data_IF_336807377713
#
_entry.id   IF_336807377713
#
_cell.length_a   1.000
_cell.length_b   1.000
_cell.length_c   1.000
_cell.angle_alpha   90.00
_cell.angle_beta   90.00
_cell.angle_gamma   90.00
#
_symmetry.space_group_name_H-M   'P 1'
#
loop_
_entity.id
_entity.type
_entity.pdbx_description
1 polymer ?
#
# COMPACT_ATOMS: atom_id res chain seq x y z
N UNK A 1 -11.14 -6.50 31.69
CA UNK A 1 -10.03 -7.11 31.17
C UNK A 1 -10.80 -6.73 29.76
N UNK A 2 -10.06 -5.95 29.17
CA UNK A 2 -10.19 -5.18 28.06
C UNK A 2 -9.13 -6.06 26.47
N UNK A 3 -9.81 -6.23 25.41
CA UNK A 3 -8.92 -6.79 24.14
C UNK A 3 -8.11 -5.36 24.00
N UNK A 4 -6.75 -6.05 24.85
CA UNK A 4 -5.76 -5.28 24.42
C UNK A 4 -5.15 -5.09 23.02
N UNK A 5 -4.12 -4.12 22.51
CA UNK A 5 -3.12 -4.51 21.73
C UNK A 5 -2.42 -5.46 21.33
N UNK A 6 -2.36 -6.42 22.78
CA UNK A 6 -1.92 -7.81 22.27
C UNK A 6 -2.44 -8.53 21.85
N UNK A 7 -3.82 -8.67 21.96
CA UNK A 7 -4.70 -10.08 21.42
C UNK A 7 -5.10 -9.70 19.90
N UNK A 8 -5.35 -7.99 19.65
CA UNK A 8 -5.24 -7.82 18.43
C UNK A 8 -4.26 -8.18 17.13
N UNK A 9 -2.87 -7.97 18.06
CA UNK A 9 -1.22 -8.37 17.41
C UNK A 9 -1.83 -9.87 17.09
N UNK A 10 -2.12 -10.76 18.06
CA UNK A 10 -2.09 -12.31 17.77
C UNK A 10 -3.41 -12.73 16.77
N UNK A 11 -4.32 -12.01 17.00
CA UNK A 11 -5.16 -12.33 16.07
C UNK A 11 -4.96 -11.76 14.25
N UNK A 12 -4.59 -10.77 14.14
CA UNK A 12 -3.56 -10.19 12.97
C UNK A 12 -2.61 -11.42 12.58
N UNK A 13 -1.78 -12.06 13.33
CA UNK A 13 -0.94 -13.15 12.84
C UNK A 13 -1.50 -14.46 12.32
N UNK A 14 -2.97 -14.79 12.84
CA UNK A 14 -2.95 -16.29 12.84
C UNK A 14 -3.98 -15.62 11.46
N UNK A 15 -4.47 -14.68 10.99
CA UNK A 15 -5.10 -14.15 10.06
C UNK A 15 -4.13 -14.03 8.75
N UNK A 16 -2.91 -13.51 9.06
CA UNK A 16 -2.19 -13.53 8.25
C UNK A 16 -1.16 -15.06 7.91
N UNK A 17 -0.92 -16.05 8.79
CA UNK A 17 -1.18 -17.63 8.12
C UNK A 17 -2.06 -18.02 7.25
N UNK A 18 -3.56 -17.82 7.58
CA UNK A 18 -4.54 -18.61 6.90
C UNK A 18 -4.47 -17.83 5.44
N UNK A 19 -4.39 -16.39 5.09
CA UNK A 19 -4.58 -15.65 4.08
C UNK A 19 -2.66 -15.79 3.48
N UNK A 20 -1.94 -15.75 3.86
CA UNK A 20 -0.44 -15.16 3.42
C UNK A 20 -0.28 -13.97 3.49
N UNK A 21 1.05 -13.39 3.58
CA UNK A 21 1.94 -12.18 3.59
C UNK A 21 1.25 -11.94 2.24
N UNK A 22 1.68 -12.28 0.91
CA UNK A 22 1.81 -12.26 -0.28
C UNK A 22 0.31 -11.60 -1.17
N UNK A 23 -0.61 -11.83 -0.07
CA UNK A 23 -2.24 -11.62 -0.62
C UNK A 23 -2.84 -10.40 -0.37
N UNK A 24 -2.26 -10.11 1.07
CA UNK A 24 -2.58 -9.06 1.70
C UNK A 24 -2.19 -7.92 1.00
N UNK A 25 -1.01 -7.32 0.87
CA UNK A 25 -0.81 -6.13 0.21
C UNK A 25 -1.63 -5.91 -1.11
N UNK A 26 -1.91 -7.29 -1.76
CA UNK A 26 -2.31 -7.17 -2.99
C UNK A 26 -4.13 -6.65 -2.54
N UNK A 27 -4.54 -7.14 -1.90
CA UNK A 27 -6.30 -6.89 -1.59
C UNK A 27 -5.99 -5.51 -1.05
N UNK A 28 -5.01 -4.99 0.01
CA UNK A 28 -5.13 -3.88 0.58
C UNK A 28 -4.95 -2.57 -0.55
N UNK A 29 -4.14 -2.86 -1.24
CA UNK A 29 -3.75 -1.98 -2.42
C UNK A 29 -5.03 -1.66 -3.71
N UNK A 30 -5.58 -2.47 -3.87
CA UNK A 30 -7.34 -2.31 -4.47
C UNK A 30 -8.20 -1.74 -3.76
N UNK A 31 -8.09 -2.07 -2.33
CA UNK A 31 -9.06 -1.66 -1.29
C UNK A 31 -8.82 0.17 -1.14
N UNK A 32 -7.54 0.51 -0.94
CA UNK A 32 -6.62 1.47 -0.75
C UNK A 32 -7.18 2.59 -1.95
N UNK A 33 -7.17 1.98 -3.26
CA UNK A 33 -7.36 2.80 -4.67
C UNK A 33 -8.90 2.80 -4.26
N UNK A 34 -9.69 2.17 -4.26
CA UNK A 34 -11.25 2.60 -4.46
C UNK A 34 -11.45 3.51 -3.16
N UNK A 35 -11.41 3.14 -1.61
CA UNK A 35 -11.01 4.28 -0.52
C UNK A 35 -10.53 5.79 -1.08
N UNK A 36 -9.15 5.72 -1.50
CA UNK A 36 -8.65 6.92 -2.33
C UNK A 36 -9.40 7.71 -3.38
N UNK A 37 -9.90 7.22 -4.34
CA UNK A 37 -10.68 7.57 -5.13
C UNK A 37 -11.85 7.82 -4.98
N UNK A 38 -12.61 6.78 -3.68
CA UNK A 38 -14.19 7.25 -3.35
C UNK A 38 -13.97 8.85 -2.41
N UNK A 39 -12.77 9.30 -2.00
CA UNK A 39 -12.13 10.37 -1.52
C UNK A 39 -12.14 11.57 -1.89
N UNK A 40 -11.50 11.34 -3.04
CA UNK A 40 -11.06 12.22 -3.95
C UNK A 40 -12.37 12.93 -4.31
N UNK A 41 -13.30 11.81 -5.15
CA UNK A 41 -14.61 12.18 -5.52
C UNK A 41 -15.66 13.07 -4.53
N UNK A 42 -15.61 12.43 -3.19
CA UNK A 42 -16.11 13.25 -2.21
C UNK A 42 -15.50 14.58 -1.71
N UNK A 43 -14.00 14.37 -1.80
CA UNK A 43 -13.70 15.69 -2.23
C UNK A 43 -14.00 16.88 -3.26
N UNK A 44 -13.77 16.74 -4.35
CA UNK A 44 -14.17 17.43 -5.84
C UNK A 44 -15.84 17.74 -5.48
N UNK A 45 -16.88 17.12 -4.99
CA UNK A 45 -17.98 17.87 -4.63
C UNK A 45 -17.74 18.65 -3.45
N UNK A 46 -16.94 18.86 -2.85
CA UNK A 46 -16.69 19.47 -1.53
C UNK A 46 -15.95 20.59 -1.85
N UNK A 47 -15.37 20.29 -2.93
CA UNK A 47 -14.17 21.54 -3.58
C UNK A 47 -14.77 22.10 -4.99
N UNK A 48 -16.07 21.82 -5.18
CA UNK A 48 -16.69 22.79 -6.15
C UNK A 48 -16.89 23.96 -5.83
N UNK A 49 -16.46 24.46 -4.62
CA UNK A 49 -16.52 25.41 -4.03
C UNK A 49 -15.68 26.53 -3.88
N UNK A 50 -14.46 25.72 -4.33
CA UNK A 50 -13.14 26.49 -4.39
C UNK A 50 -12.24 25.51 -5.21
N UNK A 51 -12.42 26.15 -6.69
CA UNK A 51 -11.37 25.53 -7.73
C UNK A 51 -9.87 24.44 -7.07
N UNK A 52 -10.33 23.76 -9.07
CA UNK A 52 -9.20 23.85 -9.60
C UNK A 52 -7.94 23.75 -9.22
N UNK A 53 -6.94 22.05 -8.67
CA UNK A 53 -5.98 21.67 -8.92
C UNK A 53 -5.32 20.29 -8.84
N UNK A 54 -5.11 19.27 -9.47
CA UNK A 54 -4.41 18.26 -9.20
C UNK A 54 -4.36 16.65 -10.42
N UNK A 55 -3.74 17.45 -11.63
CA UNK A 55 -3.26 15.92 -11.91
C UNK A 55 -2.77 14.62 -11.95
N UNK A 56 -3.64 13.57 -12.74
CA UNK A 56 -3.02 12.40 -11.66
C UNK A 56 -2.08 11.81 -11.95
N UNK A 57 -0.11 12.11 -11.19
CA UNK A 57 0.63 11.37 -12.07
C UNK A 57 0.33 9.53 -11.95
N UNK A 58 0.55 9.26 -13.24
CA UNK A 58 0.39 8.01 -14.09
C UNK A 58 1.92 7.81 -13.44
N UNK A 59 2.25 6.71 -12.13
CA UNK A 59 3.50 6.44 -12.45
C UNK A 59 3.20 4.75 -12.02
N UNK A 60 3.04 4.28 -12.83
CA UNK A 60 4.30 2.90 -12.70
C UNK A 60 3.95 2.12 -11.91
N UNK A 61 3.05 1.02 -11.25
CA UNK A 61 3.56 -0.32 -10.84
C UNK A 61 4.02 -0.92 -11.29
N UNK A 62 5.53 -0.66 -11.92
CA UNK A 62 6.54 -1.88 -12.39
C UNK A 62 8.03 -1.79 -11.53
N UNK A 63 8.14 -2.10 -10.28
CA UNK A 63 9.57 -2.47 -9.62
C UNK A 63 9.08 -2.53 -7.80
N UNK A 64 9.32 -4.39 -8.29
CA UNK A 64 9.32 -4.37 -6.33
C UNK A 64 9.84 -6.18 -6.47
N UNK A 65 10.37 -6.68 -7.80
CA UNK A 65 10.42 -8.10 -7.65
C UNK A 65 12.01 -8.54 -8.26
N UNK A 66 13.07 -8.73 -7.83
CA UNK A 66 13.64 -8.97 -8.57
C UNK A 66 15.38 -7.66 -8.32
N UNK A 67 16.13 -7.62 -7.51
CA UNK A 67 17.69 -7.39 -7.36
C UNK A 67 18.66 -7.54 -6.41
N UNK A 68 18.97 -8.84 -6.00
CA UNK A 68 19.54 -9.77 -5.20
C UNK A 68 20.74 -10.75 -5.63
N UNK A 69 21.33 -9.99 -6.96
CA UNK A 69 22.96 -10.62 -7.15
C UNK A 69 23.52 -9.26 -8.24
N UNK A 70 24.59 -8.70 -7.50
CA UNK A 70 26.02 -8.73 -7.33
C UNK A 70 26.62 -8.12 -6.13
N UNK A 71 27.49 -8.91 -5.47
CA UNK A 71 28.69 -8.64 -4.93
C UNK A 71 29.79 -9.51 -5.58
N UNK A 72 31.05 -8.79 -5.08
CA UNK A 72 32.31 -8.84 -6.13
C UNK A 72 32.20 -8.18 -7.86
N UNK A 73 33.28 -7.93 -8.32
CA UNK A 73 34.50 -7.67 -7.81
C UNK A 73 35.01 -5.82 -7.98
N UNK A 74 35.45 -5.53 -7.37
CA UNK A 74 36.04 -3.99 -7.23
C UNK A 74 37.97 -4.36 -7.98
N UNK A 75 37.80 -3.74 -9.73
CA UNK A 75 38.82 -3.40 -9.68
C UNK A 75 40.01 -3.16 -8.81
N UNK A 76 41.04 -3.49 -8.48
CA UNK A 76 42.42 -3.52 -7.80
C UNK A 76 43.02 -3.07 -9.81
N UNK A 77 43.16 -1.43 -9.91
CA UNK A 77 43.98 -0.78 -10.99
C UNK A 77 44.25 0.39 -9.92
#
# INVERSE_FOLDING_TARGET
MGIGVWQVVLILVIVLIIFGAGKLPKVMGDVAKGVKNFKSGMQDEVADSKSETAVPKTESVTQAAESADNKEESAKS
#
